data_IF_079858065978
#
_entry.id   IF_079858065978
#
_cell.length_a   1.000
_cell.length_b   1.000
_cell.length_c   1.000
_cell.angle_alpha   90.00
_cell.angle_beta   90.00
_cell.angle_gamma   90.00
#
_symmetry.space_group_name_H-M   'P 1'
#
loop_
_entity.id
_entity.type
_entity.pdbx_description
1 polymer ?
#
# COMPACT_ATOMS: atom_id res chain seq x y z
N UNK A 1 -29.92 -1.39 0.72
CA UNK A 1 -28.09 -0.98 -0.12
C UNK A 1 -27.07 -0.65 0.71
N UNK A 2 -27.08 -1.22 2.20
CA UNK A 2 -25.66 0.02 2.36
C UNK A 2 -24.67 -0.06 2.00
N UNK A 3 -24.49 0.73 1.12
CA UNK A 3 -22.91 1.20 0.61
C UNK A 3 -22.21 1.44 2.18
N UNK A 4 -21.33 0.13 3.03
CA UNK A 4 -20.43 0.86 3.45
C UNK A 4 -19.50 1.55 2.48
N UNK A 5 -19.42 2.61 2.79
CA UNK A 5 -17.90 3.35 2.87
C UNK A 5 -16.84 2.41 3.29
N UNK A 6 -16.09 2.22 2.51
CA UNK A 6 -15.22 1.09 3.12
C UNK A 6 -13.97 2.71 3.53
N UNK A 7 -13.19 2.85 4.33
CA UNK A 7 -12.82 4.16 4.51
C UNK A 7 -11.19 3.91 4.44
N UNK A 8 -10.58 3.84 2.80
CA UNK A 8 -8.91 4.03 2.67
C UNK A 8 -9.02 2.27 2.71
N UNK A 9 -9.37 1.20 1.84
CA UNK A 9 -8.37 0.23 1.85
C UNK A 9 -8.11 0.15 0.36
N UNK A 10 -6.67 -0.40 0.05
CA UNK A 10 -5.78 -0.72 -1.36
C UNK A 10 -6.43 -1.81 -2.02
N UNK A 11 -6.84 -1.63 -2.87
CA UNK A 11 -7.64 -2.69 -3.98
C UNK A 11 -7.15 -3.65 -4.70
N UNK A 12 -5.49 -2.77 -5.35
CA UNK A 12 -4.67 -3.07 -5.92
C UNK A 12 -3.42 -2.66 -5.92
N UNK A 13 -2.23 -2.98 -5.38
CA UNK A 13 -0.76 -2.46 -5.53
C UNK A 13 0.10 -3.30 -6.27
N UNK A 14 1.20 -2.70 -6.58
CA UNK A 14 2.46 -4.09 -7.19
C UNK A 14 3.65 -3.56 -6.02
N UNK A 15 3.80 -4.39 -4.99
CA UNK A 15 4.76 -4.29 -3.99
C UNK A 15 5.89 -4.25 -4.49
N UNK A 16 6.46 -4.93 -5.77
CA UNK A 16 7.77 -4.38 -5.90
C UNK A 16 8.13 -3.17 -7.01
N UNK A 17 7.19 -2.33 -6.91
CA UNK A 17 6.90 -1.32 -7.48
C UNK A 17 7.88 0.41 -5.66
N UNK A 18 7.72 -0.53 -4.64
CA UNK A 18 7.92 -0.30 -3.41
C UNK A 18 9.53 -0.84 -2.82
N UNK A 19 9.76 0.01 -1.82
CA UNK A 19 11.00 -0.82 -1.00
C UNK A 19 11.09 -0.51 0.28
N UNK A 20 11.03 -1.58 1.13
CA UNK A 20 10.78 -1.57 2.43
C UNK A 20 12.12 -0.72 3.22
N UNK A 21 12.21 0.40 3.73
CA UNK A 21 13.07 0.58 4.55
C UNK A 21 13.53 0.00 5.81
N UNK A 22 15.46 0.23 6.70
CA UNK A 22 15.43 0.26 7.34
C UNK A 22 14.61 0.67 8.72
N UNK A 23 13.85 1.88 8.71
CA UNK A 23 13.26 2.51 9.58
C UNK A 23 11.85 2.18 9.68
N UNK A 24 11.46 1.16 9.15
CA UNK A 24 9.81 1.00 9.01
C UNK A 24 8.97 1.60 8.10
N UNK A 25 10.15 2.37 7.27
CA UNK A 25 9.10 3.33 6.14
C UNK A 25 8.67 2.29 4.70
N UNK A 26 7.96 3.11 3.68
CA UNK A 26 7.66 2.40 2.32
C UNK A 26 8.39 3.18 1.74
N UNK A 27 9.33 3.50 0.52
CA UNK A 27 9.23 4.53 -0.31
C UNK A 27 9.11 3.60 -1.85
N UNK A 28 8.11 4.77 -2.64
CA UNK A 28 8.01 3.96 -3.86
C UNK A 28 9.25 4.52 -4.86
N UNK A 29 10.01 3.09 -5.78
CA UNK A 29 11.19 3.27 -5.83
C UNK A 29 10.58 3.28 -7.37
N UNK A 30 9.77 3.46 -7.79
CA UNK A 30 9.05 3.82 -9.68
C UNK A 30 7.82 3.78 -9.48
N UNK A 31 7.40 4.58 -10.38
CA UNK A 31 6.05 5.36 -10.58
C UNK A 31 5.15 4.14 -10.53
N UNK A 32 4.47 4.03 -9.56
CA UNK A 32 2.95 3.27 -8.89
C UNK A 32 2.08 3.68 -9.16
N UNK A 33 0.95 2.87 -9.59
CA UNK A 33 -0.51 3.00 -9.64
C UNK A 33 -1.23 2.07 -8.79
N UNK A 34 -1.83 2.75 -7.82
CA UNK A 34 -1.98 2.23 -6.56
C UNK A 34 -4.10 2.75 -6.43
N UNK A 35 -4.69 1.71 -6.73
CA UNK A 35 -6.19 1.88 -6.97
C UNK A 35 -6.75 1.38 -5.32
N UNK A 36 -7.75 2.76 -5.18
CA UNK A 36 -8.42 2.11 -3.63
C UNK A 36 -9.65 1.79 -4.29
N UNK A 37 -10.55 1.03 -2.78
CA UNK A 37 -11.45 0.51 -3.21
C UNK A 37 -12.94 1.52 -2.87
N UNK A 38 -12.52 2.72 -3.14
CA UNK A 38 -13.28 3.61 -3.79
C UNK A 38 -13.56 3.90 -4.76
N UNK A 39 -12.90 3.94 -5.68
CA UNK A 39 -12.46 3.69 -7.24
C UNK A 39 -11.70 4.86 -7.53
N UNK A 40 -10.81 5.44 -6.35
CA UNK A 40 -9.87 6.25 -7.08
C UNK A 40 -8.40 5.83 -7.60
N UNK A 41 -8.10 6.28 -8.57
CA UNK A 41 -6.34 5.64 -8.54
C UNK A 41 -5.61 7.06 -8.24
N UNK A 42 -4.49 6.55 -7.50
CA UNK A 42 -3.33 7.64 -6.89
C UNK A 42 -2.06 7.22 -7.68
N UNK A 43 -1.56 8.14 -8.91
CA UNK A 43 -0.21 7.93 -8.97
C UNK A 43 0.77 7.99 -7.87
N UNK A 44 1.30 7.37 -7.74
CA UNK A 44 2.89 7.86 -6.90
C UNK A 44 3.91 8.20 -7.81
N UNK A 45 4.43 9.22 -7.50
CA UNK A 45 5.54 9.31 -8.42
C UNK A 45 6.97 8.62 -7.21
N UNK A 46 7.84 8.11 -8.12
CA UNK A 46 9.50 7.80 -7.40
C UNK A 46 9.93 8.65 -6.10
N UNK A 47 10.47 7.85 -5.06
CA UNK A 47 10.74 9.20 -4.11
C UNK A 47 9.40 8.97 -3.11
N UNK A 48 8.50 9.24 -3.51
CA UNK A 48 7.31 9.42 -2.29
C UNK A 48 7.53 8.35 -1.33
N UNK A 49 7.70 8.74 -0.08
CA UNK A 49 7.61 8.04 1.04
C UNK A 49 6.41 7.56 1.85
N UNK A 50 6.40 6.56 2.65
CA UNK A 50 5.18 6.32 3.17
C UNK A 50 5.43 6.20 5.30
N UNK A 51 5.61 7.04 6.34
CA UNK A 51 5.85 6.62 7.30
C UNK A 51 4.65 5.80 8.41
N UNK A 52 5.40 5.06 8.90
CA UNK A 52 4.26 4.09 10.07
C UNK A 52 3.61 5.20 10.91
N UNK A 53 2.17 5.06 11.33
CA UNK A 53 1.23 5.90 11.92
C UNK A 53 0.94 7.20 11.19
N UNK A 54 1.23 7.35 9.84
CA UNK A 54 0.84 8.55 9.22
C UNK A 54 -0.12 8.01 8.11
N UNK A 55 -1.52 8.27 8.17
CA UNK A 55 -2.55 7.94 7.07
C UNK A 55 -2.97 9.44 5.91
N UNK A 56 -2.94 8.73 4.72
CA UNK A 56 -2.75 9.53 3.44
C UNK A 56 -3.92 9.28 2.83
N UNK A 57 -3.82 10.07 1.93
CA UNK A 57 -5.07 9.74 0.73
C UNK A 57 -6.44 9.35 1.09
N UNK A 58 -7.13 10.48 2.17
CA UNK A 58 -8.21 10.25 2.51
C UNK A 58 -8.18 9.22 3.80
N UNK A 59 -7.43 8.68 4.22
CA UNK A 59 -7.15 7.82 5.54
C UNK A 59 -6.47 6.54 5.50
N UNK A 60 -5.82 6.00 4.59
CA UNK A 60 -5.12 4.54 4.09
C UNK A 60 -3.85 4.77 4.71
N UNK A 61 -3.61 3.78 5.64
CA UNK A 61 -2.58 3.55 6.14
C UNK A 61 -1.61 2.88 5.39
N UNK A 62 -0.72 3.57 4.29
CA UNK A 62 0.10 2.52 3.46
C UNK A 62 1.25 1.84 3.81
N UNK A 63 1.76 1.89 4.70
CA UNK A 63 2.86 1.08 5.75
C UNK A 63 2.11 0.20 6.01
N UNK A 64 1.06 -0.09 6.52
CA UNK A 64 0.37 -0.69 7.51
C UNK A 64 -0.13 -1.93 5.86
N UNK A 65 -0.44 -1.69 5.04
CA UNK A 65 -1.55 -2.21 3.91
C UNK A 65 0.08 -3.14 2.98
N UNK A 66 1.08 -2.22 3.03
CA UNK A 66 2.63 -2.66 1.68
C UNK A 66 2.57 -3.50 3.62
N UNK A 67 2.81 -3.84 4.23
CA UNK A 67 3.27 -4.52 4.96
C UNK A 67 2.58 -6.07 5.21
N UNK A 68 0.89 -5.78 5.44
CA UNK A 68 0.54 -7.21 5.43
C UNK A 68 0.15 -7.73 4.16
N UNK A 69 0.37 -6.93 2.95
CA UNK A 69 0.70 -7.89 1.49
C UNK A 69 2.43 -8.45 1.15
N UNK A 70 2.76 -7.93 1.63
CA UNK A 70 4.61 -8.73 1.75
C UNK A 70 4.73 -9.54 2.83
N UNK A 71 3.66 -9.63 4.33
CA UNK A 71 3.68 -11.02 4.75
C UNK A 71 3.49 -12.17 4.04
N UNK A 72 2.05 -11.34 3.50
CA UNK A 72 1.26 -12.92 2.95
C UNK A 72 2.30 -12.96 1.72
N UNK A 73 2.97 -12.56 0.78
CA UNK A 73 4.11 -13.01 -0.11
C UNK A 73 4.79 -14.34 -0.02
N UNK A 74 5.42 -13.78 1.55
CA UNK A 74 6.56 -14.64 2.37
C UNK A 74 5.82 -15.53 2.56
N UNK A 75 4.65 -15.45 3.55
CA UNK A 75 4.13 -17.13 3.49
C UNK A 75 3.58 -17.84 2.30
N UNK A 76 3.25 -17.10 1.04
CA UNK A 76 2.98 -18.04 0.65
C UNK A 76 3.69 -18.65 -0.35
N UNK A 77 4.98 -18.13 -0.80
CA UNK A 77 6.29 -18.70 -1.23
C UNK A 77 7.14 -19.91 0.13
N UNK A 78 6.57 -20.04 1.02
CA UNK A 78 7.11 -20.73 2.04
C UNK A 78 6.19 -21.93 2.08
N UNK A 79 5.01 -22.17 1.28
CA UNK A 79 4.32 -23.34 1.85
C UNK A 79 4.65 -24.14 -0.11
N UNK A 80 5.42 -24.03 -1.07
CA UNK A 80 5.57 -24.90 -1.97
C UNK A 80 7.05 -25.44 -1.70
#
# INVERSE_FOLDING_TARGET
MERRYIMGELAKVNIGDFEKQPDGSWVSVKISYVNTKGGTVIALEPGTIFRPGFKQFGGIDFVKELDEISENLKNAEEST
#
